data_IF_164118350749
#
_entry.id   IF_164118350749
#
_cell.length_a   1.000
_cell.length_b   1.000
_cell.length_c   1.000
_cell.angle_alpha   90.00
_cell.angle_beta   90.00
_cell.angle_gamma   90.00
#
_symmetry.space_group_name_H-M   'P 1'
#
loop_
_entity.id
_entity.type
_entity.pdbx_description
1 polymer ?
#
# COMPACT_ATOMS: atom_id res chain seq x y z
N UNK A 1 -17.09 -4.05 -13.35
CA UNK A 1 -16.15 -4.68 -12.01
C UNK A 1 -15.70 -2.93 -12.63
N UNK A 2 -15.76 -2.28 -10.92
CA UNK A 2 -14.97 -1.12 -10.93
C UNK A 2 -13.83 -0.89 -11.40
N UNK A 3 -13.41 -1.38 -12.44
CA UNK A 3 -12.09 -0.99 -13.06
C UNK A 3 -11.33 0.37 -12.80
N UNK A 4 -12.39 1.04 -12.20
CA UNK A 4 -12.10 2.90 -11.79
C UNK A 4 -12.68 3.34 -10.75
N UNK A 5 -11.79 2.89 -9.57
CA UNK A 5 -11.30 3.97 -8.34
C UNK A 5 -10.03 4.49 -8.54
N UNK A 6 -10.23 5.44 -8.77
CA UNK A 6 -9.01 6.54 -8.95
C UNK A 6 -7.65 5.64 -8.13
N UNK A 7 -6.58 5.17 -8.45
CA UNK A 7 -5.34 5.01 -7.35
C UNK A 7 -5.28 5.68 -6.29
N UNK A 8 -5.78 7.07 -6.34
CA UNK A 8 -5.84 8.20 -5.34
C UNK A 8 -7.49 7.61 -4.26
N UNK A 9 -8.43 7.35 -4.54
CA UNK A 9 -9.34 6.97 -3.93
C UNK A 9 -9.52 5.51 -2.96
N UNK A 10 -8.00 4.46 -3.47
CA UNK A 10 -8.46 3.07 -3.23
C UNK A 10 -6.76 3.55 -2.15
N UNK A 11 -6.06 4.35 -2.51
CA UNK A 11 -4.92 4.88 -1.23
C UNK A 11 -5.61 5.66 0.03
N UNK A 12 -6.79 6.71 -0.43
CA UNK A 12 -7.13 7.39 0.60
C UNK A 12 -8.31 6.09 1.50
N UNK A 13 -9.14 5.61 1.00
CA UNK A 13 -9.03 4.35 1.95
C UNK A 13 -8.47 3.55 2.48
N UNK A 14 -7.55 2.74 2.08
CA UNK A 14 -6.41 2.49 2.61
C UNK A 14 -5.58 3.30 3.74
N UNK A 15 -5.71 4.53 3.62
CA UNK A 15 -4.91 5.45 4.48
C UNK A 15 -6.11 5.26 5.61
N UNK A 16 -7.72 5.75 5.48
CA UNK A 16 -8.78 5.60 6.33
C UNK A 16 -8.61 4.22 7.14
N UNK A 17 -8.40 3.32 6.54
CA UNK A 17 -8.42 2.09 7.59
C UNK A 17 -7.10 1.81 8.23
N UNK A 18 -5.74 2.05 7.77
CA UNK A 18 -4.93 2.10 9.25
C UNK A 18 -4.88 3.02 9.83
N UNK A 19 -5.49 4.53 9.86
CA UNK A 19 -5.82 5.29 10.98
C UNK A 19 -6.84 4.56 11.92
N UNK A 20 -8.05 3.54 11.49
CA UNK A 20 -9.43 3.18 11.99
C UNK A 20 -8.50 2.27 13.11
N UNK A 21 -7.47 1.19 12.43
CA UNK A 21 -6.48 -0.01 12.97
C UNK A 21 -5.74 0.85 14.40
N UNK A 22 -5.25 1.82 14.09
CA UNK A 22 -4.11 2.77 15.02
C UNK A 22 -5.41 3.25 16.05
N UNK A 23 -6.79 3.99 15.86
CA UNK A 23 -7.43 4.23 16.82
C UNK A 23 -8.02 2.83 17.27
N UNK A 24 -7.96 1.74 17.35
CA UNK A 24 -8.33 0.41 18.33
C UNK A 24 -7.24 0.14 18.95
N UNK A 25 -6.10 0.68 18.55
CA UNK A 25 -4.74 0.58 19.53
C UNK A 25 -4.31 -0.54 18.35
N UNK A 26 -4.76 -0.90 17.36
CA UNK A 26 -3.67 -2.38 16.78
C UNK A 26 -2.64 -1.01 15.80
N UNK A 27 -1.10 -1.26 15.52
CA UNK A 27 -0.89 -0.53 15.17
C UNK A 27 0.06 -1.82 13.94
N UNK A 28 0.10 -1.19 12.83
CA UNK A 28 0.45 -1.63 11.96
C UNK A 28 2.14 -1.44 11.23
N UNK A 29 3.26 -2.15 11.75
CA UNK A 29 4.36 -1.31 11.22
C UNK A 29 4.36 -1.33 9.88
N UNK A 30 5.42 0.01 9.83
CA UNK A 30 5.32 1.06 8.42
C UNK A 30 5.64 -0.33 7.15
N UNK A 31 6.96 -1.21 7.19
CA UNK A 31 7.08 -1.82 6.41
C UNK A 31 6.01 -3.21 6.07
N UNK A 32 4.60 -3.10 6.73
CA UNK A 32 3.77 -4.24 6.88
C UNK A 32 2.64 -3.54 6.26
N UNK A 33 2.61 -2.31 6.85
CA UNK A 33 1.83 -0.98 5.69
C UNK A 33 1.72 -1.42 4.18
N UNK A 34 3.18 -1.27 3.72
CA UNK A 34 3.76 -0.70 2.60
C UNK A 34 3.87 -2.28 2.02
N UNK A 35 3.90 -3.48 2.54
CA UNK A 35 3.66 -4.59 2.05
C UNK A 35 2.08 -4.89 1.42
N UNK A 36 1.42 -4.34 2.35
CA UNK A 36 0.02 -4.52 2.19
C UNK A 36 -0.61 -3.69 1.17
N UNK A 37 -0.12 -2.54 1.13
CA UNK A 37 -0.67 -1.70 -0.11
C UNK A 37 0.57 -2.35 -1.38
N UNK A 38 1.16 -2.72 -1.40
CA UNK A 38 1.82 -3.01 -2.93
C UNK A 38 1.87 -4.20 -3.09
N UNK A 39 1.00 -4.49 -2.43
CA UNK A 39 0.42 -6.31 -3.11
C UNK A 39 -1.81 -5.87 -2.86
N UNK A 40 -2.20 -4.83 -3.22
CA UNK A 40 -3.43 -4.37 -3.16
C UNK A 40 -3.28 -3.54 -4.29
N UNK A 41 -2.35 -2.92 -4.82
CA UNK A 41 -1.86 -2.20 -6.16
C UNK A 41 -2.59 -3.19 -7.67
N UNK A 42 -3.47 -2.52 -8.46
CA UNK A 42 -3.85 -3.25 -9.47
C UNK A 42 -2.34 -4.22 -10.07
N UNK A 43 -2.65 -5.07 -10.82
CA UNK A 43 -1.53 -5.90 -11.75
C UNK A 43 -0.58 -5.12 -12.28
N UNK A 44 -1.55 -3.67 -13.24
CA UNK A 44 -0.82 -2.45 -13.83
C UNK A 44 0.32 -2.52 -12.89
N UNK A 45 0.50 -2.34 -11.71
CA UNK A 45 1.83 -1.79 -11.33
C UNK A 45 2.78 -3.13 -10.51
N UNK A 46 2.42 -4.19 -11.34
CA UNK A 46 3.34 -5.37 -10.93
C UNK A 46 4.74 -5.02 -11.20
N UNK A 47 5.01 -4.14 -12.03
CA UNK A 47 6.77 -3.70 -12.34
C UNK A 47 7.26 -2.91 -11.74
N UNK A 48 6.04 -2.11 -10.50
CA UNK A 48 6.44 -0.96 -9.57
C UNK A 48 6.98 -2.18 -8.52
N UNK A 49 6.52 -2.86 -7.39
CA UNK A 49 6.07 -3.70 -6.61
C UNK A 49 7.23 -4.87 -7.10
N UNK A 50 7.61 -4.97 -8.14
CA UNK A 50 9.09 -6.14 -8.34
C UNK A 50 10.00 -5.22 -8.13
N UNK A 51 9.97 -4.01 -8.62
CA UNK A 51 11.19 -2.54 -8.29
C UNK A 51 11.74 -2.43 -7.42
N UNK A 52 10.17 -2.56 -6.39
CA UNK A 52 10.17 -1.89 -4.79
C UNK A 52 10.43 -3.13 -3.46
N UNK A 53 10.39 -4.50 -4.28
CA UNK A 53 10.53 -6.29 -3.87
C UNK A 53 12.10 -6.43 -3.58
N UNK A 54 12.58 -5.97 -5.01
CA UNK A 54 14.06 -6.46 -5.71
C UNK A 54 14.70 -5.26 -5.10
N UNK A 55 14.49 -3.95 -4.78
CA UNK A 55 15.52 -2.99 -4.74
C UNK A 55 15.08 -1.96 -3.30
N UNK A 56 15.86 -2.73 -2.27
CA UNK A 56 15.74 -2.99 -0.83
C UNK A 56 16.34 -0.98 -0.96
N UNK A 57 16.94 -0.53 -2.29
CA UNK A 57 18.10 0.40 -1.89
C UNK A 57 17.18 1.38 -2.20
N UNK A 58 16.14 1.28 -2.87
CA UNK A 58 15.12 2.95 -2.81
C UNK A 58 14.34 3.67 -1.90
N UNK A 59 14.41 2.42 -1.28
CA UNK A 59 13.75 3.20 0.13
C UNK A 59 14.18 3.82 1.22
N UNK A 60 15.78 3.72 1.04
CA UNK A 60 17.02 4.50 1.90
C UNK A 60 17.12 5.29 1.75
N UNK A 61 16.81 6.66 0.69
CA UNK A 61 16.96 7.76 0.13
C UNK A 61 16.49 8.89 1.55
#
# INVERSE_FOLDING_TARGET
>A
MHEGKLIDENTNEFTKFVLNLESLGIKIEDENQAMIFLNSLPKVFDQLRDILKYNKDFLSL
#
